data_IF_092570181120
#
_entry.id   IF_092570181120
#
_cell.length_a   1.000
_cell.length_b   1.000
_cell.length_c   1.000
_cell.angle_alpha   90.00
_cell.angle_beta   90.00
_cell.angle_gamma   90.00
#
_symmetry.space_group_name_H-M   'P 1'
#
loop_
_entity.id
_entity.type
_entity.pdbx_description
1 polymer ?
#
# COMPACT_ATOMS: atom_id res chain seq x y z
N UNK A 1 -25.18 0.76 -4.26
CA UNK A 1 -26.75 1.20 -3.29
C UNK A 1 -26.38 2.64 -2.41
N UNK A 2 -27.42 3.26 -1.62
CA UNK A 2 -27.19 4.47 -1.08
C UNK A 2 -27.90 4.50 0.31
N UNK A 3 -27.47 4.56 0.94
CA UNK A 3 -27.84 4.48 2.98
C UNK A 3 -29.13 5.32 2.73
N UNK A 4 -30.09 4.76 2.83
CA UNK A 4 -31.62 5.10 3.94
C UNK A 4 -31.94 4.68 4.81
N UNK A 5 -31.97 6.11 5.70
CA UNK A 5 -32.41 6.01 7.02
C UNK A 5 -33.72 5.02 7.20
N UNK A 6 -35.07 5.21 6.07
CA UNK A 6 -35.95 4.84 6.33
C UNK A 6 -36.11 2.88 6.39
N UNK A 7 -34.71 2.72 5.74
CA UNK A 7 -35.07 0.94 5.65
C UNK A 7 -34.44 0.56 7.00
N UNK A 8 -35.44 -0.50 6.87
CA UNK A 8 -34.91 -1.46 8.28
C UNK A 8 -33.68 -2.33 7.82
N UNK A 9 -32.84 -2.17 8.63
CA UNK A 9 -31.99 -3.18 8.55
C UNK A 9 -31.03 -4.03 10.00
N UNK A 10 -30.52 -4.70 9.97
CA UNK A 10 -29.75 -5.32 10.56
C UNK A 10 -28.88 -4.48 12.20
N UNK A 11 -29.75 -4.35 13.32
CA UNK A 11 -28.96 -4.00 14.47
C UNK A 11 -27.55 -4.74 14.95
N UNK A 12 -27.10 -4.69 14.43
CA UNK A 12 -25.55 -5.09 14.58
C UNK A 12 -25.17 -5.18 16.02
N UNK A 13 -25.79 -3.85 16.77
CA UNK A 13 -25.17 -3.17 18.44
C UNK A 13 -26.12 -4.45 19.48
N UNK A 14 -27.34 -4.69 18.92
CA UNK A 14 -28.26 -5.42 19.82
C UNK A 14 -27.77 -6.77 19.27
N UNK A 15 -27.96 -7.67 18.07
CA UNK A 15 -27.38 -8.75 17.55
C UNK A 15 -26.06 -9.19 18.13
N UNK A 16 -25.08 -8.37 18.44
CA UNK A 16 -23.95 -8.84 19.11
C UNK A 16 -23.88 -9.15 20.41
N UNK A 17 -24.97 -8.54 21.27
CA UNK A 17 -25.42 -8.92 22.43
C UNK A 17 -25.99 -10.01 22.92
N UNK A 18 -27.10 -10.32 21.65
CA UNK A 18 -28.00 -11.78 21.86
C UNK A 18 -27.10 -13.08 21.19
N UNK A 19 -26.30 -13.18 22.12
CA UNK A 19 -25.27 -14.27 21.43
C UNK A 19 -25.53 -15.47 22.58
N UNK A 20 -26.44 -17.00 21.86
CA UNK A 20 -26.32 -18.01 22.68
C UNK A 20 -25.27 -18.66 23.18
N UNK A 21 -25.03 -18.80 24.99
CA UNK A 21 -23.58 -19.14 25.36
C UNK A 21 -23.32 -20.23 25.27
N UNK A 22 -24.45 -21.18 24.61
CA UNK A 22 -23.80 -22.51 24.33
C UNK A 22 -23.02 -22.53 22.83
N UNK A 23 -23.57 -21.90 22.21
CA UNK A 23 -23.16 -22.30 20.61
C UNK A 23 -22.34 -21.13 19.67
N UNK A 24 -22.63 -19.95 20.39
CA UNK A 24 -21.86 -18.97 19.88
C UNK A 24 -22.89 -18.22 18.70
N UNK A 25 -23.99 -18.99 18.51
CA UNK A 25 -24.96 -17.88 17.65
C UNK A 25 -25.78 -17.17 17.95
N UNK A 26 -25.45 -15.50 17.28
CA UNK A 26 -25.98 -14.46 17.33
C UNK A 26 -27.45 -14.43 16.68
N UNK A 27 -28.40 -13.55 17.70
CA UNK A 27 -30.14 -13.92 16.88
C UNK A 27 -30.23 -12.23 16.46
N UNK A 28 -30.36 -12.40 15.03
CA UNK A 28 -30.24 -11.16 14.34
C UNK A 28 -31.87 -10.34 14.76
N UNK A 29 -31.20 -8.59 15.27
CA UNK A 29 -32.24 -8.01 15.71
C UNK A 29 -32.33 -7.20 14.46
N UNK A 30 -33.47 -6.10 14.09
CA UNK A 30 -33.47 -5.26 12.70
C UNK A 30 -34.06 -4.37 13.77
N UNK A 31 -33.60 -2.89 13.34
CA UNK A 31 -34.03 -1.50 13.65
C UNK A 31 -33.89 -0.67 12.48
N UNK A 32 -34.56 0.51 12.37
CA UNK A 32 -34.28 1.53 11.52
C UNK A 32 -32.88 2.53 11.28
N UNK A 33 -32.85 2.16 10.38
CA UNK A 33 -31.70 2.50 9.85
C UNK A 33 -30.24 1.20 9.44
N UNK A 34 -30.07 1.31 7.98
CA UNK A 34 -29.30 0.35 7.59
C UNK A 34 -28.12 0.49 7.45
N UNK A 35 -27.23 -0.83 7.46
CA UNK A 35 -25.65 -1.00 7.36
C UNK A 35 -25.56 -1.35 5.79
N UNK A 36 -26.38 -0.14 5.00
CA UNK A 36 -26.65 -0.63 3.44
C UNK A 36 -25.76 -0.68 2.60
N UNK A 37 -24.07 -0.39 2.67
CA UNK A 37 -22.67 0.02 1.91
C UNK A 37 -21.47 -1.16 2.32
N UNK A 38 -21.60 -1.98 2.28
CA UNK A 38 -20.16 -2.99 1.89
C UNK A 38 -19.25 -3.02 0.69
N UNK A 39 -19.50 -1.29 0.05
CA UNK A 39 -18.14 -1.30 -1.05
C UNK A 39 -17.36 -1.74 -1.11
N UNK A 40 -16.55 -2.55 -1.75
CA UNK A 40 -15.22 -3.70 -2.07
C UNK A 40 -14.65 -1.81 -3.22
N UNK A 41 -14.16 -1.22 -2.57
CA UNK A 41 -13.70 0.30 -2.73
C UNK A 41 -11.95 -0.20 -3.12
N UNK A 42 -11.05 -1.00 -2.35
CA UNK A 42 -9.81 -1.36 -2.99
C UNK A 42 -9.63 -2.63 -2.48
N UNK A 43 -9.58 -3.05 -3.87
CA UNK A 43 -8.77 -4.61 -4.16
C UNK A 43 -8.11 -4.61 -5.04
N UNK A 44 -6.42 -5.14 -4.95
CA UNK A 44 -5.53 -5.09 -6.01
C UNK A 44 -4.97 -6.08 -5.72
N UNK A 45 -5.02 -7.23 -6.98
CA UNK A 45 -4.14 -8.58 -6.79
C UNK A 45 -2.93 -7.96 -7.31
N UNK A 46 -2.08 -7.16 -8.02
CA UNK A 46 -1.26 -6.26 -9.25
C UNK A 46 0.10 -6.03 -7.79
N UNK A 47 0.97 -7.20 -7.99
CA UNK A 47 1.83 -6.56 -7.06
C UNK A 47 1.86 -6.70 -5.49
N UNK A 48 1.36 -7.90 -5.20
CA UNK A 48 0.98 -7.88 -4.01
C UNK A 48 2.16 -7.70 -2.78
N UNK A 49 2.14 -7.45 -2.11
CA UNK A 49 2.95 -7.01 -0.79
C UNK A 49 3.44 -8.51 -0.14
N UNK A 50 4.97 -8.68 0.24
CA UNK A 50 5.77 -9.76 0.65
C UNK A 50 5.47 -9.69 2.59
N UNK A 51 5.35 -10.54 2.73
CA UNK A 51 5.53 -10.67 4.33
C UNK A 51 6.09 -12.28 4.97
N UNK A 52 5.74 -12.19 6.39
CA UNK A 52 6.27 -13.89 6.33
C UNK A 52 4.98 -14.51 7.73
N UNK A 53 4.45 -15.37 7.25
CA UNK A 53 3.06 -15.73 7.66
C UNK A 53 3.48 -16.61 8.24
N UNK A 54 2.43 -17.73 9.58
CA UNK A 54 2.46 -18.09 10.53
C UNK A 54 3.83 -19.37 10.48
N UNK A 55 3.96 -20.12 8.99
CA UNK A 55 4.67 -21.08 9.06
C UNK A 55 6.42 -20.76 8.84
N UNK A 56 6.28 -19.19 9.60
CA UNK A 56 7.77 -18.79 9.10
C UNK A 56 7.92 -18.32 7.63
N UNK A 57 7.36 -18.48 6.37
CA UNK A 57 7.66 -19.08 5.12
C UNK A 57 7.18 -17.26 4.73
N UNK A 58 7.95 -16.69 3.64
CA UNK A 58 7.34 -15.46 2.69
C UNK A 58 6.65 -16.01 1.83
N UNK A 59 5.59 -14.89 1.84
CA UNK A 59 3.87 -15.16 1.61
C UNK A 59 3.62 -13.94 0.79
N UNK A 60 2.98 -13.88 0.00
CA UNK A 60 1.79 -12.64 -0.77
C UNK A 60 0.98 -12.29 0.50
N UNK A 61 0.71 -11.23 0.65
CA UNK A 61 0.04 -10.86 1.63
C UNK A 61 -1.56 -9.81 0.34
N UNK A 62 -2.27 -10.04 1.03
CA UNK A 62 -3.67 -9.17 0.16
C UNK A 62 -4.31 -8.62 1.25
N UNK A 63 -5.29 -7.06 0.36
CA UNK A 63 -5.90 -6.78 1.63
C UNK A 63 -7.25 -7.80 1.99
N UNK A 64 -7.04 -7.88 3.26
CA UNK A 64 -8.32 -8.37 3.99
C UNK A 64 -9.35 -7.19 4.12
N UNK A 65 -10.37 -7.37 5.28
CA UNK A 65 -11.32 -6.59 5.61
C UNK A 65 -10.67 -5.31 5.93
N UNK A 66 -10.71 -4.42 4.73
CA UNK A 66 -10.67 -2.91 5.19
C UNK A 66 -11.81 -2.25 5.99
N UNK A 67 -11.95 -1.73 7.03
CA UNK A 67 -13.36 -1.20 7.56
C UNK A 67 -12.99 0.03 7.68
N UNK A 68 -13.71 1.38 7.17
CA UNK A 68 -13.97 2.66 7.14
C UNK A 68 -14.80 3.01 7.53
N UNK A 69 -15.78 3.60 8.74
CA UNK A 69 -17.09 4.31 9.03
C UNK A 69 -17.20 5.55 8.58
N UNK A 70 -18.53 5.80 8.58
CA UNK A 70 -18.59 7.44 8.47
C UNK A 70 -20.33 7.14 9.28
N UNK A 71 -20.15 7.65 10.72
CA UNK A 71 -21.36 7.98 11.63
C UNK A 71 -22.12 8.58 11.04
N UNK A 72 -23.98 8.92 10.62
CA UNK A 72 -24.25 10.09 10.69
C UNK A 72 -25.45 9.37 11.34
N UNK A 73 -26.30 10.45 11.88
CA UNK A 73 -27.38 10.91 13.38
C UNK A 73 -28.28 10.42 12.41
N UNK A 74 -29.36 10.84 13.35
CA UNK A 74 -30.73 10.48 12.69
C UNK A 74 -31.34 12.23 11.81
N UNK A 75 -30.88 12.75 12.60
CA UNK A 75 -30.54 14.14 11.96
C UNK A 75 -30.35 14.67 10.57
N UNK A 76 -29.33 13.81 10.04
CA UNK A 76 -28.37 13.52 8.63
C UNK A 76 -26.99 14.50 9.28
N UNK A 77 -26.60 14.42 10.25
CA UNK A 77 -25.33 15.05 10.24
C UNK A 77 -24.65 14.17 10.52
N UNK A 78 -22.96 14.17 9.87
CA UNK A 78 -22.01 13.25 9.80
C UNK A 78 -21.41 13.82 11.23
N UNK A 79 -21.30 12.91 12.24
CA UNK A 79 -21.51 12.59 13.89
C UNK A 79 -19.36 12.11 13.92
N UNK A 80 -18.88 11.01 12.52
CA UNK A 80 -17.58 11.10 12.32
C UNK A 80 -17.58 10.84 11.04
N UNK A 81 -16.28 11.08 10.41
CA UNK A 81 -15.81 10.59 8.86
C UNK A 81 -14.92 9.77 8.58
N UNK A 82 -14.98 8.79 8.12
CA UNK A 82 -13.73 8.27 7.65
C UNK A 82 -13.03 7.46 8.51
N UNK A 83 -13.34 7.13 9.40
CA UNK A 83 -13.21 6.65 11.07
C UNK A 83 -12.37 4.90 11.11
N UNK A 84 -11.66 4.55 11.52
CA UNK A 84 -11.19 3.44 11.23
C UNK A 84 -11.30 3.11 13.19
N UNK A 85 -10.66 1.44 13.43
CA UNK A 85 -10.80 1.09 14.81
C UNK A 85 -9.05 0.78 14.65
N UNK A 86 -8.47 0.76 16.46
CA UNK A 86 -7.01 0.31 16.64
C UNK A 86 -7.43 -0.90 17.43
N UNK A 87 -6.77 -1.81 17.16
CA UNK A 87 -7.19 -3.20 17.85
C UNK A 87 -6.23 -3.58 18.85
N UNK A 88 -6.18 -4.45 19.45
CA UNK A 88 -6.10 -4.84 20.62
C UNK A 88 -4.39 -4.72 20.96
N UNK A 89 -3.90 -5.34 19.65
CA UNK A 89 -2.40 -5.48 19.91
C UNK A 89 -1.74 -3.59 19.46
N UNK A 90 -2.57 -2.48 19.38
CA UNK A 90 -2.31 -1.13 19.42
C UNK A 90 -2.30 -1.13 17.67
N UNK A 91 -2.32 -1.81 16.46
CA UNK A 91 -2.34 -1.58 15.14
C UNK A 91 -3.62 -1.04 14.86
N UNK A 92 -3.57 -0.66 13.70
CA UNK A 92 -5.11 0.16 12.54
C UNK A 92 -5.66 -1.66 12.03
N UNK A 93 -6.99 -1.13 12.27
CA UNK A 93 -8.24 -2.19 11.86
C UNK A 93 -7.68 -3.00 10.75
N UNK A 94 -7.20 -2.23 9.70
CA UNK A 94 -7.21 -2.30 8.06
C UNK A 94 -6.05 -3.56 8.54
N UNK A 95 -6.11 -4.72 7.89
CA UNK A 95 -5.18 -5.98 7.55
C UNK A 95 -5.37 -6.38 6.56
N UNK A 96 -3.34 -7.10 6.51
CA UNK A 96 -3.29 -7.27 5.20
C UNK A 96 -2.70 -9.03 5.58
N UNK A 97 -3.51 -9.95 5.05
CA UNK A 97 -3.61 -10.84 5.04
C UNK A 97 -2.26 -11.92 4.36
N UNK A 98 -1.94 -13.01 5.03
CA UNK A 98 -1.09 -13.91 3.93
C UNK A 98 -2.27 -14.68 3.12
N UNK A 99 -1.81 -14.66 1.90
CA UNK A 99 -2.88 -16.16 1.39
C UNK A 99 -1.48 -16.92 0.25
N UNK A 100 -2.37 -18.03 0.49
CA UNK A 100 -1.77 -19.17 -0.17
C UNK A 100 -1.99 -19.62 -1.55
N UNK A 101 -2.27 -18.66 -2.57
CA UNK A 101 -3.41 -18.75 -4.08
C UNK A 101 -2.96 -19.86 -4.42
N UNK A 102 -4.55 -20.47 -4.60
CA UNK A 102 -4.52 -22.13 -5.40
C UNK A 102 -3.99 -21.95 -6.90
N UNK A 103 -3.55 -21.00 -7.24
CA UNK A 103 -2.24 -20.78 -8.31
C UNK A 103 -1.24 -20.01 -8.36
N UNK A 104 -0.33 -20.91 -7.54
CA UNK A 104 1.19 -20.84 -7.62
C UNK A 104 1.38 -20.61 -8.82
N UNK A 105 2.31 -19.54 -9.94
CA UNK A 105 3.45 -19.04 -10.95
C UNK A 105 4.26 -19.72 -11.16
N UNK A 106 4.46 -20.32 -11.93
CA UNK A 106 6.07 -20.89 -12.38
C UNK A 106 6.69 -20.07 -11.96
N UNK A 107 6.70 -18.81 -12.45
CA UNK A 107 7.59 -17.95 -13.01
C UNK A 107 7.70 -16.09 -11.44
N UNK A 108 8.45 -16.71 -10.81
CA UNK A 108 8.90 -15.53 -9.87
C UNK A 108 8.61 -14.00 -10.61
N UNK A 109 8.24 -13.03 -9.48
CA UNK A 109 8.02 -11.55 -9.73
C UNK A 109 9.42 -11.19 -10.64
N UNK A 110 9.52 -10.10 -11.24
CA UNK A 110 10.69 -9.70 -12.08
C UNK A 110 11.75 -9.24 -11.43
N UNK A 111 12.92 -8.55 -11.34
CA UNK A 111 14.08 -8.40 -10.82
C UNK A 111 13.76 -6.61 -10.23
N UNK A 112 12.99 -6.13 -10.96
CA UNK A 112 12.29 -4.63 -10.88
C UNK A 112 11.19 -4.47 -10.07
N UNK A 113 10.52 -5.59 -10.11
CA UNK A 113 9.24 -5.45 -9.24
C UNK A 113 9.88 -5.91 -7.70
N UNK A 114 10.28 -6.95 -7.82
CA UNK A 114 11.07 -7.19 -6.63
C UNK A 114 11.77 -6.46 -5.61
N UNK A 115 13.04 -5.69 -6.44
CA UNK A 115 14.14 -4.61 -6.16
C UNK A 115 13.48 -3.35 -5.96
N UNK A 116 12.67 -2.89 -6.60
CA UNK A 116 12.32 -0.90 -7.17
C UNK A 116 10.73 -0.81 -6.64
N UNK A 117 10.23 -1.80 -6.28
CA UNK A 117 8.74 -1.37 -6.21
C UNK A 117 8.76 -1.76 -4.55
N UNK A 118 8.48 -0.48 -3.84
CA UNK A 118 8.32 0.03 -2.26
C UNK A 118 6.71 -0.68 -1.95
N UNK A 119 6.09 -1.24 -2.08
CA UNK A 119 5.04 -1.98 -1.90
C UNK A 119 5.02 -3.24 -1.74
N UNK A 120 6.30 -3.92 -2.73
CA UNK A 120 6.78 -5.54 -2.77
C UNK A 120 6.86 -5.61 -1.03
N UNK A 121 7.72 -4.59 -0.35
CA UNK A 121 7.79 -4.63 0.98
C UNK A 121 7.68 -4.09 1.95
N UNK A 122 6.61 -3.95 1.84
CA UNK A 122 5.38 -3.56 2.74
C UNK A 122 5.23 -1.93 2.78
N UNK A 123 6.16 -0.90 2.32
CA UNK A 123 6.00 0.31 1.98
C UNK A 123 4.64 0.99 1.58
N UNK A 124 4.69 0.23 1.00
CA UNK A 124 3.15 0.87 0.01
C UNK A 124 3.22 1.22 -1.31
N UNK A 125 2.17 1.68 -2.15
CA UNK A 125 2.47 2.33 -3.67
C UNK A 125 2.87 4.00 -3.23
N UNK A 126 3.81 4.23 -3.86
CA UNK A 126 4.30 5.77 -3.75
C UNK A 126 4.90 6.37 -2.70
N UNK A 127 5.48 5.01 -1.89
CA UNK A 127 6.34 5.56 -0.40
C UNK A 127 7.75 4.83 -0.70
N UNK A 128 8.00 4.96 -2.32
CA UNK A 128 9.58 4.82 -3.01
C UNK A 128 10.50 6.17 -2.10
N UNK A 129 11.70 5.35 -1.96
CA UNK A 129 13.07 6.53 -1.42
C UNK A 129 13.04 7.44 -2.55
N UNK A 130 12.94 7.00 -4.08
CA UNK A 130 12.50 8.68 -4.60
C UNK A 130 11.93 9.49 -4.61
N UNK A 131 10.98 8.96 -4.39
CA UNK A 131 8.86 9.84 -3.77
C UNK A 131 9.45 10.51 -2.72
N UNK A 132 9.81 9.42 -1.59
CA UNK A 132 10.32 10.46 0.02
C UNK A 132 11.16 11.82 -0.35
N UNK A 133 11.92 11.45 -1.31
CA UNK A 133 12.88 12.67 -1.30
C UNK A 133 12.71 13.68 -2.35
N UNK A 134 11.93 13.56 -3.19
CA UNK A 134 11.26 14.56 -4.25
C UNK A 134 10.06 15.31 -4.02
N UNK A 135 9.39 14.49 -3.41
CA UNK A 135 7.53 14.84 -2.69
C UNK A 135 7.34 15.09 -1.10
N UNK A 136 8.86 14.86 0.04
CA UNK A 136 8.76 14.35 1.18
C UNK A 136 7.25 13.86 1.51
N UNK A 137 6.37 14.75 2.21
CA UNK A 137 4.94 13.67 3.10
C UNK A 137 4.05 14.28 1.65
N UNK A 138 4.47 14.93 0.37
CA UNK A 138 3.52 15.26 -0.45
C UNK A 138 2.96 14.48 -1.13
N UNK A 139 1.60 13.90 -1.20
CA UNK A 139 0.91 12.60 -1.82
C UNK A 139 1.51 12.85 -3.74
N UNK A 140 1.93 12.09 -4.53
CA UNK A 140 1.89 11.89 -6.00
C UNK A 140 0.67 12.07 -6.60
N UNK A 141 -0.04 13.38 -6.26
CA UNK A 141 -1.26 13.85 -7.20
C UNK A 141 -1.02 13.90 -8.89
N UNK A 142 -1.22 13.38 -9.76
CA UNK A 142 -1.48 13.74 -11.16
C UNK A 142 -2.61 14.58 -11.71
N UNK A 143 -2.45 15.37 -11.84
CA UNK A 143 -3.43 16.32 -12.52
C UNK A 143 -3.88 15.97 -13.59
N UNK A 144 -4.96 15.23 -14.14
CA UNK A 144 -4.94 14.29 -15.26
C UNK A 144 -5.51 15.85 -16.41
N UNK A 145 -5.94 16.70 -15.46
CA UNK A 145 -6.19 17.88 -16.51
C UNK A 145 -5.52 18.94 -17.28
N UNK A 146 -4.39 18.54 -16.71
CA UNK A 146 -3.15 19.13 -17.18
C UNK A 146 -1.49 17.85 -17.74
N UNK A 147 -2.02 17.10 -17.96
CA UNK A 147 -1.53 15.80 -18.30
C UNK A 147 -1.00 15.87 -20.32
N UNK A 148 0.11 15.39 -20.35
CA UNK A 148 0.77 15.48 -21.41
C UNK A 148 0.14 14.94 -22.72
N UNK A 149 -0.98 14.45 -23.17
CA UNK A 149 -1.82 13.86 -23.79
C UNK A 149 -3.21 14.23 -24.05
N UNK A 150 -3.66 15.21 -22.76
CA UNK A 150 -4.96 15.51 -22.87
C UNK A 150 -5.65 14.52 -21.78
N UNK A 151 -5.47 13.85 -20.60
CA UNK A 151 -5.86 12.97 -20.87
C UNK A 151 -7.55 12.81 -20.24
N UNK A 152 -7.88 14.09 -20.56
CA UNK A 152 -9.43 13.52 -20.30
C UNK A 152 -9.44 15.49 -21.11
N UNK A 153 -10.64 14.64 -22.17
CA UNK A 153 -10.99 16.25 -22.96
C UNK A 153 -12.02 17.13 -22.09
N UNK A 154 -11.41 18.14 -22.00
CA UNK A 154 -12.74 19.27 -21.24
C UNK A 154 -12.60 19.17 -19.69
N UNK A 155 -11.86 18.61 -19.16
CA UNK A 155 -11.65 18.79 -18.22
C UNK A 155 -10.72 19.74 -17.46
N UNK A 156 -11.25 20.98 -16.71
CA UNK A 156 -10.59 21.94 -16.17
C UNK A 156 -10.23 21.87 -14.92
N UNK A 157 -10.25 20.69 -14.21
CA UNK A 157 -10.16 20.84 -12.70
C UNK A 157 -9.26 19.29 -12.44
N UNK A 158 -8.72 18.61 -12.24
CA UNK A 158 -8.28 17.32 -10.85
C UNK A 158 -8.71 17.68 -9.45
N UNK A 159 -9.59 16.84 -9.61
CA UNK A 159 -9.82 16.33 -7.78
C UNK A 159 -9.92 15.00 -7.44
N UNK A 160 -9.59 15.32 -6.11
CA UNK A 160 -9.07 13.66 -5.84
C UNK A 160 -10.65 13.10 -5.76
N UNK A 161 -10.83 11.92 -6.33
CA UNK A 161 -11.49 10.72 -6.17
C UNK A 161 -12.10 10.14 -4.92
N UNK A 162 -11.33 10.23 -4.17
CA UNK A 162 -11.48 10.09 -2.60
C UNK A 162 -10.66 10.69 -1.59
N UNK A 163 -11.46 11.73 -0.78
CA UNK A 163 -10.76 12.53 -0.07
C UNK A 163 -9.67 11.45 1.00
N UNK A 164 -8.86 11.87 1.96
CA UNK A 164 -8.04 11.53 2.98
C UNK A 164 -8.45 11.37 3.91
N UNK A 165 -8.41 10.03 4.90
CA UNK A 165 -8.77 9.35 5.57
C UNK A 165 -7.55 9.98 6.40
N UNK A 166 -8.23 10.84 7.71
CA UNK A 166 -7.17 11.97 8.70
C UNK A 166 -6.67 11.15 9.68
N UNK A 167 -7.47 10.32 10.25
CA UNK A 167 -6.94 9.14 11.32
C UNK A 167 -6.15 8.42 10.54
N UNK A 168 -6.19 7.86 9.23
CA UNK A 168 -5.38 6.76 8.56
C UNK A 168 -4.65 7.32 7.69
N UNK A 169 -3.40 8.26 7.78
CA UNK A 169 -2.54 9.24 7.11
C UNK A 169 -1.84 7.80 6.27
N UNK A 170 -1.94 6.38 6.00
CA UNK A 170 -1.05 5.89 5.23
C UNK A 170 -1.76 5.04 3.89
N UNK A 171 -1.06 4.52 3.09
CA UNK A 171 -1.74 3.90 1.93
C UNK A 171 -2.81 2.61 2.61
N UNK A 172 -3.97 1.88 1.58
CA UNK A 172 -4.37 1.02 1.86
C UNK A 172 -3.54 -0.52 1.52
N UNK A 173 -2.17 -0.22 0.95
CA UNK A 173 -1.33 -1.33 0.64
C UNK A 173 0.25 -1.09 1.53
N UNK A 174 0.10 -0.22 2.39
CA UNK A 174 1.31 -0.11 3.24
C UNK A 174 1.00 -0.76 4.56
N UNK A 175 2.31 -1.99 4.80
CA UNK A 175 2.62 -2.61 6.25
C UNK A 175 3.08 -1.98 7.20
N UNK A 176 4.17 -1.63 6.68
CA UNK A 176 5.04 -0.87 7.54
C UNK A 176 5.53 0.41 7.10
N UNK A 177 6.29 1.42 7.62
CA UNK A 177 6.79 2.44 7.73
C UNK A 177 7.95 2.53 7.76
N UNK A 178 8.98 3.20 6.86
CA UNK A 178 10.52 3.11 6.99
C UNK A 178 11.24 2.98 8.32
N UNK A 179 10.52 3.53 9.73
CA UNK A 179 10.96 2.90 10.29
C UNK A 179 11.05 1.78 10.98
N UNK A 180 10.64 0.90 10.51
CA UNK A 180 9.58 -0.46 10.66
C UNK A 180 9.01 -0.56 11.48
N UNK A 181 8.33 0.34 12.25
CA UNK A 181 7.01 0.28 12.54
C UNK A 181 5.77 -0.66 11.83
N UNK A 182 5.50 -1.22 12.31
CA UNK A 182 4.30 -2.00 11.30
C UNK A 182 2.93 -1.17 11.85
N UNK A 183 1.96 -0.79 10.45
CA UNK A 183 0.96 0.57 10.76
C UNK A 183 -0.63 -0.30 10.84
N UNK A 184 -0.52 -1.50 9.83
CA UNK A 184 -1.89 -2.22 9.72
C UNK A 184 -1.59 -3.62 10.34
N UNK A 185 -2.66 -4.18 10.52
CA UNK A 185 -3.20 -5.42 11.29
C UNK A 185 -2.62 -6.54 9.86
N UNK A 186 -2.72 -8.06 10.83
CA UNK A 186 -1.75 -9.18 10.27
C UNK A 186 -2.73 -10.10 11.10
N UNK A 187 -3.29 -10.96 10.29
CA UNK A 187 -4.40 -11.97 10.79
C UNK A 187 -3.95 -12.87 12.23
N UNK A 188 -2.86 -13.40 12.07
CA UNK A 188 -1.74 -14.49 13.23
C UNK A 188 -1.33 -13.63 13.75
N UNK A 189 -0.90 -13.83 15.15
CA UNK A 189 0.22 -13.64 16.28
C UNK A 189 1.48 -14.00 15.28
N UNK A 190 1.62 -14.99 14.69
CA UNK A 190 3.01 -15.26 14.23
C UNK A 190 3.46 -14.60 12.52
N UNK A 191 2.33 -14.00 11.95
CA UNK A 191 2.18 -13.15 10.72
C UNK A 191 3.45 -12.06 11.26
N UNK A 192 3.97 -11.59 10.08
CA UNK A 192 4.92 -9.95 10.50
C UNK A 192 4.90 -9.28 9.14
N UNK A 193 5.25 -8.31 8.68
CA UNK A 193 5.80 -7.90 7.63
C UNK A 193 7.35 -8.37 7.64
N UNK A 194 8.00 -8.90 6.37
CA UNK A 194 9.53 -8.19 6.32
C UNK A 194 9.93 -7.67 7.47
N UNK A 195 10.78 -7.88 8.29
CA UNK A 195 12.07 -7.31 8.89
C UNK A 195 13.33 -5.93 8.49
N UNK A 196 13.42 -5.10 8.64
CA UNK A 196 14.36 -4.54 8.30
C UNK A 196 15.64 -4.78 7.48
N UNK A 197 16.43 -5.94 8.16
CA UNK A 197 17.10 -6.33 7.77
C UNK A 197 16.81 -7.20 6.10
N UNK A 198 15.60 -8.06 6.14
CA UNK A 198 15.18 -8.17 5.43
C UNK A 198 14.71 -7.66 3.94
N UNK A 199 13.92 -6.05 4.48
CA UNK A 199 13.80 -5.19 3.50
C UNK A 199 15.03 -4.43 3.35
N UNK A 200 16.66 -4.31 3.57
CA UNK A 200 17.33 -3.65 3.14
C UNK A 200 17.82 -4.72 2.11
N UNK A 201 18.37 -6.04 2.19
CA UNK A 201 18.45 -7.05 1.34
C UNK A 201 18.03 -6.93 -0.26
N UNK A 202 16.45 -6.82 -0.16
CA UNK A 202 15.99 -6.66 -0.90
C UNK A 202 15.75 -5.13 -1.97
N UNK A 203 15.47 -4.31 -1.43
CA UNK A 203 15.40 -2.38 -1.53
C UNK A 203 16.89 -2.04 -2.12
N UNK A 204 16.31 -1.94 -3.47
CA UNK A 204 17.59 -1.74 -4.72
C UNK A 204 16.67 -0.20 -4.86
N UNK A 205 15.86 -0.04 -4.53
CA UNK A 205 15.30 1.29 -5.58
C UNK A 205 16.23 2.49 -5.33
N UNK A 206 16.02 3.35 -6.17
CA UNK A 206 17.24 4.36 -6.72
C UNK A 206 18.57 3.79 -6.96
N UNK A 207 19.13 2.78 -7.05
CA UNK A 207 20.12 2.30 -8.04
C UNK A 207 20.42 3.50 -8.79
N UNK A 208 19.56 4.06 -10.46
CA UNK A 208 19.52 4.81 -10.74
C UNK A 208 19.76 6.04 -9.81
N UNK A 209 19.38 5.96 -9.32
CA UNK A 209 19.59 7.70 -8.54
C UNK A 209 21.21 8.20 -8.09
N UNK A 210 21.67 7.01 -7.86
CA UNK A 210 22.98 6.61 -7.61
C UNK A 210 23.81 7.33 -8.48
N UNK A 211 23.36 7.57 -9.81
CA UNK A 211 23.64 8.14 -10.74
C UNK A 211 23.43 9.56 -11.18
N UNK A 212 21.96 9.35 -11.25
CA UNK A 212 20.76 10.59 -11.64
C UNK A 212 21.20 11.87 -10.61
N UNK A 213 21.64 11.51 -9.63
CA UNK A 213 21.45 12.73 -8.63
C UNK A 213 22.32 13.56 -8.94
N UNK A 214 22.83 13.52 -9.79
CA UNK A 214 24.67 14.25 -9.71
C UNK A 214 23.95 15.08 -11.38
N UNK A 215 22.69 15.13 -11.78
CA UNK A 215 22.69 15.15 -13.43
C UNK A 215 22.70 16.94 -13.37
N UNK A 216 23.27 17.54 -13.64
CA UNK A 216 23.71 18.89 -14.23
C UNK A 216 24.81 19.50 -13.42
N UNK A 217 25.44 18.43 -12.56
CA UNK A 217 26.91 19.07 -11.69
C UNK A 217 28.17 18.35 -12.24
N UNK A 218 29.14 19.06 -11.46
CA UNK A 218 30.34 18.69 -12.01
C UNK A 218 30.95 17.27 -11.73
N UNK A 219 30.01 16.75 -10.56
CA UNK A 219 30.10 15.20 -10.78
C UNK A 219 29.36 13.95 -11.78
N UNK A 220 28.67 14.54 -12.20
CA UNK A 220 27.72 13.91 -13.63
C UNK A 220 28.86 13.86 -14.30
N UNK A 221 29.63 15.06 -14.80
CA UNK A 221 30.65 15.04 -15.61
C UNK A 221 31.88 13.65 -15.45
N UNK A 222 32.27 13.60 -14.48
CA UNK A 222 33.07 12.56 -13.87
C UNK A 222 32.31 11.04 -14.09
N UNK A 223 31.02 11.00 -13.91
CA UNK A 223 29.81 9.67 -14.07
C UNK A 223 30.36 9.50 -15.50
N UNK A 224 29.74 10.27 -16.29
CA UNK A 224 29.53 10.38 -17.80
C UNK A 224 31.18 10.40 -18.51
N UNK A 225 32.41 10.55 -17.79
CA UNK A 225 34.00 10.32 -18.38
C UNK A 225 34.11 8.63 -17.95
N UNK A 226 33.51 8.18 -16.83
CA UNK A 226 33.65 7.02 -16.46
C UNK A 226 33.49 6.13 -17.61
N UNK A 227 31.57 6.18 -17.02
CA UNK A 227 30.77 5.29 -18.22
C UNK A 227 30.26 5.59 -19.34
N UNK A 228 30.59 6.48 -19.85
CA UNK A 228 29.97 6.89 -20.77
C UNK A 228 28.74 7.48 -21.11
N UNK A 229 27.89 8.02 -21.96
CA UNK A 229 26.49 8.51 -22.27
C UNK A 229 25.50 6.78 -22.43
N UNK A 230 24.90 6.66 -22.27
CA UNK A 230 23.78 5.64 -22.86
C UNK A 230 22.77 6.47 -23.82
N UNK A 231 22.97 5.46 -25.08
CA UNK A 231 21.92 6.19 -26.11
C UNK A 231 20.60 5.25 -26.15
N UNK A 232 21.05 3.97 -25.60
CA UNK A 232 19.55 3.39 -25.74
C UNK A 232 19.41 2.81 -24.60
N UNK A 233 18.15 2.20 -24.49
CA UNK A 233 18.15 0.89 -23.35
C UNK A 233 18.69 0.11 -22.73
N UNK A 234 19.20 -0.32 -23.50
CA UNK A 234 20.52 -1.66 -23.50
C UNK A 234 21.93 -1.75 -23.04
N UNK A 235 21.90 -0.27 -23.86
CA UNK A 235 23.56 0.51 -23.22
C UNK A 235 23.52 0.76 -21.68
N UNK A 236 22.41 1.24 -21.56
CA UNK A 236 22.04 1.73 -19.97
C UNK A 236 22.09 0.92 -19.25
N UNK A 237 21.26 -0.60 -19.18
CA UNK A 237 21.34 -1.73 -19.05
C UNK A 237 22.99 -2.30 -18.60
N UNK A 238 23.59 -2.53 -19.35
CA UNK A 238 25.14 -2.61 -19.68
C UNK A 238 26.13 -2.09 -18.50
N UNK A 239 25.52 -0.52 -18.85
CA UNK A 239 26.70 0.44 -17.79
C UNK A 239 26.22 0.24 -16.70
N UNK A 240 24.69 -0.12 -16.07
CA UNK A 240 24.45 -0.18 -14.80
C UNK A 240 24.97 -1.55 -14.44
N UNK A 241 25.39 -2.81 -15.29
CA UNK A 241 25.57 -4.15 -14.44
C UNK A 241 27.08 -3.47 -14.65
N UNK A 242 27.89 -3.01 -15.45
CA UNK A 242 29.23 -3.36 -14.79
C UNK A 242 29.64 -2.31 -13.77
N UNK A 243 28.72 -1.33 -13.11
CA UNK A 243 29.33 -0.36 -12.04
C UNK A 243 28.60 -1.00 -11.17
N UNK A 244 27.53 -1.97 -10.49
CA UNK A 244 27.34 -2.87 -9.93
C UNK A 244 28.11 -3.70 -9.56
N UNK A 245 28.76 -4.78 -10.82
CA UNK A 245 29.99 -5.71 -10.35
C UNK A 245 31.26 -5.19 -10.00
N UNK A 246 31.64 -4.03 -10.40
CA UNK A 246 32.55 -3.57 -9.43
C UNK A 246 32.61 -2.73 -8.29
N UNK A 247 31.09 -2.82 -7.32
CA UNK A 247 30.79 -2.83 -6.18
C UNK A 247 31.07 -4.14 -5.89
N UNK A 248 30.73 -4.56 -6.25
CA UNK A 248 30.78 -6.05 -5.16
C UNK A 248 32.61 -6.44 -5.32
N UNK A 249 32.92 -6.52 -6.26
CA UNK A 249 34.58 -6.84 -6.55
C UNK A 249 35.49 -5.71 -5.50
N UNK A 250 34.64 -4.79 -5.08
CA UNK A 250 35.64 -3.69 -3.93
C UNK A 250 35.08 -4.25 -2.40
N UNK A 251 34.14 -5.43 -2.51
CA UNK A 251 33.46 -5.82 -1.11
C UNK A 251 33.89 -7.37 -0.59
N UNK A 252 35.07 -7.73 -1.56
CA UNK A 252 36.36 -8.75 -0.57
C UNK A 252 36.72 -8.39 -0.26
#
# INVERSE_FOLDING_TARGET
MQYDRRVKGTDWITTSKKVDPFTGRQTVTEEFGDLSLENRSFMRWENSILGINLRGKVSPLDPGCQVFYTFVDEEGNVKALNKHYIISTGHNSTTLAPINPHATSLVARTCEDCHTNPKTIGYGTGNSRSAGKLLGDSPLFQDLSKGVYGDIPDAKTGRWQTPKIEDFPYALDQLVVRSGKQIQNMPLPEDRPLNQEERNLVEREGLCIGCHQYYGTPEWENIVKKYGKAATAEQHEKMVSEAIKSLMGRSK
#
